data_IF_878709575628
#
_entry.id   IF_878709575628
#
_cell.length_a   1.000
_cell.length_b   1.000
_cell.length_c   1.000
_cell.angle_alpha   90.00
_cell.angle_beta   90.00
_cell.angle_gamma   90.00
#
_symmetry.space_group_name_H-M   'P 1'
#
loop_
_entity.id
_entity.type
_entity.pdbx_description
1 polymer ?
#
# COMPACT_ATOMS: atom_id res chain seq x y z
N UNK A 1 -24.23 -5.83 -11.80
CA UNK A 1 -25.39 -6.56 -11.07
C UNK A 1 -24.11 -7.45 -9.95
N UNK A 2 -25.29 -7.80 -8.34
CA UNK A 2 -23.99 -8.36 -7.90
C UNK A 2 -24.79 -10.09 -7.81
N UNK A 3 -24.12 -10.82 -7.67
CA UNK A 3 -23.97 -12.05 -7.37
C UNK A 3 -24.54 -12.74 -6.76
N UNK A 4 -25.29 -14.00 -7.02
CA UNK A 4 -25.94 -14.48 -5.54
C UNK A 4 -25.46 -14.65 -4.29
N UNK A 5 -24.21 -15.08 -4.37
CA UNK A 5 -23.29 -15.75 -3.37
C UNK A 5 -23.33 -14.45 -2.60
N UNK A 6 -22.84 -13.34 -3.12
CA UNK A 6 -22.47 -11.71 -2.47
C UNK A 6 -23.53 -11.65 -1.95
N UNK A 7 -24.76 -11.67 -2.00
CA UNK A 7 -26.04 -11.20 -1.23
C UNK A 7 -26.72 -12.48 -0.51
N UNK A 8 -26.59 -13.57 -0.58
CA UNK A 8 -26.42 -14.24 0.75
C UNK A 8 -25.69 -13.90 1.93
N UNK A 9 -24.38 -13.95 1.54
CA UNK A 9 -23.37 -13.43 2.80
C UNK A 9 -23.80 -12.23 3.04
N UNK A 10 -23.79 -11.19 2.63
CA UNK A 10 -23.92 -9.56 3.51
C UNK A 10 -25.46 -10.07 3.86
N UNK A 11 -26.70 -10.66 3.37
CA UNK A 11 -27.87 -10.89 4.42
C UNK A 11 -27.57 -11.81 5.25
N UNK A 12 -26.69 -12.76 5.22
CA UNK A 12 -26.74 -13.81 6.61
C UNK A 12 -25.78 -12.82 7.59
N UNK A 13 -24.85 -12.19 7.58
CA UNK A 13 -23.87 -11.13 8.12
C UNK A 13 -24.99 -9.75 8.88
N UNK A 14 -26.32 -9.74 8.25
CA UNK A 14 -26.93 -8.48 8.26
C UNK A 14 -25.96 -7.06 7.88
N UNK A 15 -25.61 -7.25 6.76
CA UNK A 15 -25.30 -5.87 6.10
C UNK A 15 -26.30 -5.77 4.72
N UNK A 16 -26.63 -6.53 4.45
CA UNK A 16 -28.01 -6.51 3.98
C UNK A 16 -29.22 -7.00 4.40
N UNK A 17 -30.26 -6.29 4.28
CA UNK A 17 -31.73 -6.61 5.11
C UNK A 17 -32.10 -7.65 4.14
N UNK A 18 -33.55 -8.31 4.60
CA UNK A 18 -34.55 -9.19 3.70
C UNK A 18 -34.61 -8.96 2.77
N UNK A 19 -34.73 -7.37 2.52
CA UNK A 19 -35.08 -7.32 1.02
C UNK A 19 -34.03 -6.71 -0.09
N UNK A 20 -32.82 -7.26 0.47
CA UNK A 20 -31.30 -6.28 -0.41
C UNK A 20 -31.21 -4.89 -0.20
N UNK A 21 -31.78 -4.40 0.75
CA UNK A 21 -31.60 -3.14 1.34
C UNK A 21 -30.18 -3.06 1.60
N UNK A 22 -29.26 -2.27 1.86
CA UNK A 22 -27.95 -1.71 2.71
C UNK A 22 -28.55 -1.35 3.74
N UNK A 23 -27.36 -1.89 4.99
CA UNK A 23 -27.40 -1.90 6.19
C UNK A 23 -26.89 0.16 6.35
N UNK A 24 -27.51 0.92 7.23
CA UNK A 24 -26.77 1.95 7.33
C UNK A 24 -25.39 1.88 7.72
N UNK A 25 -24.21 2.71 6.86
CA UNK A 25 -23.15 2.57 7.24
C UNK A 25 -22.28 1.87 6.22
N UNK A 26 -23.06 0.90 5.39
CA UNK A 26 -22.60 0.22 3.71
C UNK A 26 -22.60 1.40 2.93
N UNK A 27 -21.76 1.71 2.03
CA UNK A 27 -21.63 2.54 1.21
C UNK A 27 -21.25 1.55 -0.62
N UNK A 28 -22.27 1.50 -1.22
CA UNK A 28 -21.78 0.15 -2.30
C UNK A 28 -20.92 1.53 -3.43
N UNK A 29 -20.85 0.67 -4.58
CA UNK A 29 -19.75 1.30 -5.23
C UNK A 29 -21.12 2.52 -6.13
N UNK A 30 -21.72 2.12 -6.01
CA UNK A 30 -22.85 3.26 -7.17
C UNK A 30 -23.35 4.10 -6.20
N UNK A 31 -23.39 4.28 -5.06
CA UNK A 31 -24.06 5.46 -4.40
C UNK A 31 -23.10 6.84 -4.16
N UNK A 32 -23.83 8.07 -4.88
CA UNK A 32 -23.19 8.83 -4.37
C UNK A 32 -22.43 9.66 -3.06
N UNK A 33 -22.27 8.81 -2.23
CA UNK A 33 -21.04 8.89 -1.23
C UNK A 33 -19.92 8.42 -1.92
N UNK A 34 -19.81 7.38 -2.73
CA UNK A 34 -18.60 6.61 -3.01
C UNK A 34 -17.91 7.62 -3.18
N UNK A 35 -17.59 8.55 -3.59
CA UNK A 35 -16.86 9.63 -4.39
C UNK A 35 -15.95 9.79 -2.92
N UNK A 36 -16.11 9.86 -1.89
CA UNK A 36 -15.40 9.89 -1.02
C UNK A 36 -14.29 8.46 -0.41
N UNK A 37 -14.62 7.48 -1.79
CA UNK A 37 -13.90 6.57 -1.32
C UNK A 37 -13.75 5.75 -2.57
N UNK A 38 -13.54 7.00 -3.69
CA UNK A 38 -12.76 6.60 -5.10
C UNK A 38 -11.97 5.54 -5.90
N UNK A 39 -10.87 5.92 -4.59
CA UNK A 39 -9.47 5.04 -4.85
C UNK A 39 -9.71 3.07 -4.47
N UNK A 40 -11.13 3.18 -3.84
CA UNK A 40 -11.32 1.91 -3.02
C UNK A 40 -12.31 0.83 -4.13
N UNK A 41 -13.72 1.90 -4.65
CA UNK A 41 -14.51 1.47 -5.65
C UNK A 41 -13.79 1.39 -7.20
N UNK A 42 -13.50 2.70 -7.57
CA UNK A 42 -13.19 2.64 -9.49
C UNK A 42 -12.07 3.76 -9.47
N UNK A 43 -10.95 3.13 -9.21
CA UNK A 43 -9.78 3.75 -9.15
C UNK A 43 -8.76 2.55 -10.29
N UNK A 44 -8.45 2.39 -11.62
CA UNK A 44 -8.14 1.76 -12.43
C UNK A 44 -6.46 1.62 -11.88
N UNK A 45 -5.68 2.55 -11.21
CA UNK A 45 -4.39 2.46 -11.01
C UNK A 45 -4.46 1.80 -9.59
N UNK A 46 -5.66 1.54 -8.82
CA UNK A 46 -5.08 0.62 -7.53
C UNK A 46 -6.25 -1.02 -8.30
N UNK A 47 -6.62 -0.78 -8.84
CA UNK A 47 -7.61 -1.80 -9.19
C UNK A 47 -8.44 -2.70 -7.97
N UNK A 48 -8.29 -2.03 -7.45
CA UNK A 48 -9.59 -3.04 -6.06
C UNK A 48 -11.02 -3.22 -6.21
N UNK A 49 -11.66 -2.21 -7.04
CA UNK A 49 -12.72 -2.24 -7.36
C UNK A 49 -13.88 -2.76 -6.83
N UNK A 50 -13.59 -2.74 -5.33
CA UNK A 50 -14.98 -3.25 -4.96
C UNK A 50 -16.35 -2.98 -4.63
N UNK A 51 -17.61 -3.65 -4.01
CA UNK A 51 -18.37 -3.45 -4.24
C UNK A 51 -18.89 -2.80 -3.60
N UNK A 52 -18.58 -2.81 -2.01
CA UNK A 52 -19.22 -1.64 -0.82
C UNK A 52 -18.03 -2.25 0.05
N UNK A 53 -17.99 -1.18 0.94
CA UNK A 53 -17.69 -0.58 2.21
C UNK A 53 -18.09 -0.24 3.55
N UNK A 54 -18.06 -1.10 4.28
CA UNK A 54 -18.93 -0.80 5.63
C UNK A 54 -18.22 0.47 6.56
N UNK A 55 -18.77 1.02 6.97
CA UNK A 55 -18.02 2.37 7.53
C UNK A 55 -19.05 1.68 9.11
N UNK A 56 -18.34 1.73 10.53
CA UNK A 56 -19.11 2.22 11.97
C UNK A 56 -18.29 2.64 12.53
N UNK A 57 -19.09 3.77 13.11
CA UNK A 57 -18.97 5.05 13.84
C UNK A 57 -17.64 6.18 13.46
N UNK A 58 -18.25 6.58 11.98
CA UNK A 58 -16.84 6.96 11.11
C UNK A 58 -15.79 6.16 10.64
N UNK A 59 -15.85 5.01 11.00
CA UNK A 59 -14.22 4.30 10.26
C UNK A 59 -15.04 3.16 9.89
N UNK A 60 -13.93 3.60 8.58
CA UNK A 60 -14.28 1.90 7.62
C UNK A 60 -13.59 0.78 8.28
N UNK A 61 -14.67 -0.24 8.23
CA UNK A 61 -14.50 -1.58 9.01
C UNK A 61 -14.42 -2.89 8.00
N UNK A 62 -14.41 -2.92 6.86
CA UNK A 62 -14.80 -3.80 6.39
C UNK A 62 -15.02 -3.17 4.88
N UNK A 63 -14.29 -3.97 3.82
CA UNK A 63 -14.16 -4.37 1.78
C UNK A 63 -14.74 -4.86 1.69
N UNK A 64 -15.64 -4.89 0.86
CA UNK A 64 -16.67 -6.05 0.29
C UNK A 64 -16.26 -6.16 -1.22
N UNK A 65 -15.63 -7.50 -1.90
CA UNK A 65 -15.35 -7.81 -3.07
C UNK A 65 -15.79 -9.05 -3.60
N UNK A 66 -17.37 -8.45 -4.89
CA UNK A 66 -17.32 -10.04 -5.70
C UNK A 66 -17.01 -10.16 -6.41
N UNK A 67 -16.47 -11.78 -6.11
CA UNK A 67 -15.81 -12.46 -7.17
C UNK A 67 -16.48 -13.15 -8.89
N UNK A 68 -18.04 -11.96 -8.40
CA UNK A 68 -19.09 -12.88 -9.56
C UNK A 68 -19.18 -14.26 -9.55
N UNK A 69 -19.66 -15.08 -10.40
CA UNK A 69 -20.10 -15.99 -10.82
C UNK A 69 -19.10 -17.28 -10.80
N UNK A 70 -17.71 -16.45 -11.09
CA UNK A 70 -16.76 -17.63 -11.44
C UNK A 70 -15.27 -17.71 -10.01
N UNK A 71 -14.86 -18.48 -10.00
CA UNK A 71 -14.06 -18.73 -8.67
C UNK A 71 -12.60 -18.02 -9.16
N UNK A 72 -12.06 -16.83 -8.48
CA UNK A 72 -11.72 -16.03 -9.09
C UNK A 72 -10.06 -16.97 -9.36
N UNK A 73 -8.92 -16.56 -9.97
CA UNK A 73 -7.87 -16.81 -9.99
C UNK A 73 -6.67 -16.60 -8.39
N UNK A 74 -5.71 -17.09 -8.22
CA UNK A 74 -5.00 -16.96 -7.35
C UNK A 74 -4.17 -15.78 -7.33
N UNK A 75 -4.45 -14.93 -8.82
CA UNK A 75 -3.55 -13.87 -9.42
C UNK A 75 -4.96 -12.76 -8.94
N UNK A 76 -6.02 -13.24 -9.13
CA UNK A 76 -7.03 -11.87 -8.79
C UNK A 76 -7.21 -11.64 -7.10
N UNK A 77 -7.32 -12.88 -6.69
CA UNK A 77 -6.98 -12.87 -4.67
C UNK A 77 -5.63 -11.97 -4.43
N UNK A 78 -4.27 -12.10 -5.06
CA UNK A 78 -3.38 -11.46 -4.55
C UNK A 78 -3.27 -9.51 -5.25
N UNK A 79 -4.14 -9.13 -6.29
CA UNK A 79 -4.20 -8.38 -6.36
C UNK A 79 -5.34 -7.31 -5.72
N UNK A 80 -6.10 -8.08 -5.47
CA UNK A 80 -7.40 -7.21 -4.77
C UNK A 80 -6.36 -7.15 -3.01
N UNK A 81 -5.90 -8.12 -2.73
CA UNK A 81 -5.77 -8.08 -1.31
C UNK A 81 -3.85 -6.93 -1.60
N UNK A 82 -3.51 -7.09 -2.39
CA UNK A 82 -2.62 -6.05 -2.47
C UNK A 82 -2.70 -4.68 -2.06
N UNK A 83 -4.27 -4.39 -3.24
CA UNK A 83 -4.75 -2.94 -3.61
C UNK A 83 -5.73 -2.56 -2.11
N UNK A 84 -6.26 -3.45 -1.75
CA UNK A 84 -6.74 -3.21 -0.04
C UNK A 84 -5.77 -2.77 0.96
N UNK A 85 -4.58 -4.09 0.72
CA UNK A 85 -3.01 -3.48 1.77
C UNK A 85 -2.17 -2.07 1.44
N UNK A 86 -2.77 -2.07 0.44
CA UNK A 86 -2.10 -0.40 0.07
C UNK A 86 -2.79 0.66 0.22
N UNK A 87 -4.23 0.84 0.15
CA UNK A 87 -5.31 1.77 0.84
C UNK A 87 -5.09 1.82 2.22
N UNK A 88 -5.20 0.84 2.64
CA UNK A 88 -5.27 0.77 4.43
C UNK A 88 -6.43 1.52 5.08
N UNK A 89 -7.64 1.31 3.97
CA UNK A 89 -8.67 2.38 4.59
C UNK A 89 -9.68 1.56 5.78
N UNK A 90 -9.24 0.00 5.57
CA UNK A 90 -10.17 -0.89 7.12
C UNK A 90 -9.28 -1.92 7.32
N UNK A 91 -9.56 -2.50 8.15
CA UNK A 91 -8.72 -3.49 8.42
C UNK A 91 -9.22 -5.26 7.57
N UNK A 92 -9.93 -4.84 7.43
CA UNK A 92 -10.48 -6.60 6.76
C UNK A 92 -11.38 -6.64 5.59
N UNK A 93 -10.79 -7.48 4.76
CA UNK A 93 -11.36 -7.53 3.04
C UNK A 93 -12.32 -8.71 3.34
N UNK A 94 -13.05 -8.83 2.70
CA UNK A 94 -13.91 -9.98 2.62
C UNK A 94 -14.01 -10.25 0.81
N UNK A 95 -13.55 -11.12 0.41
CA UNK A 95 -13.73 -11.46 -1.00
C UNK A 95 -14.75 -12.48 -0.93
N UNK A 96 -15.67 -12.51 -1.61
CA UNK A 96 -16.87 -13.19 -1.97
C UNK A 96 -17.08 -13.84 -2.94
N UNK A 97 -16.72 -15.55 -2.81
CA UNK A 97 -16.99 -16.48 -4.29
C UNK A 97 -18.23 -16.76 -4.43
N UNK A 98 -18.66 -17.64 -5.45
CA UNK A 98 -19.72 -18.52 -5.63
C UNK A 98 -20.16 -19.47 -4.70
N UNK A 99 -18.84 -19.94 -3.99
CA UNK A 99 -18.89 -21.01 -2.78
C UNK A 99 -18.66 -20.41 -1.61
N UNK A 100 -17.59 -19.99 -1.30
CA UNK A 100 -16.81 -19.25 0.33
C UNK A 100 -16.73 -18.17 -0.06
N UNK A 101 -16.89 -16.77 1.45
CA UNK A 101 -16.21 -15.73 1.48
C UNK A 101 -15.13 -15.94 2.27
N UNK A 102 -13.84 -15.24 1.84
CA UNK A 102 -12.33 -15.69 2.59
C UNK A 102 -12.39 -13.88 3.25
N UNK A 103 -11.54 -14.29 3.87
CA UNK A 103 -11.11 -12.82 4.68
C UNK A 103 -9.40 -13.06 5.03
N UNK A 104 -9.27 -11.75 4.69
CA UNK A 104 -8.35 -11.08 4.49
C UNK A 104 -7.47 -9.92 5.50
N UNK A 105 -6.38 -9.92 5.87
CA UNK A 105 -5.96 -8.45 6.67
C UNK A 105 -5.83 -7.36 5.61
N UNK A 106 -5.84 -6.19 5.98
CA UNK A 106 -5.88 -5.55 5.03
C UNK A 106 -4.94 -4.56 5.77
N UNK A 107 -3.89 -4.73 7.05
CA UNK A 107 -3.11 -4.07 7.46
C UNK A 107 -1.64 -4.97 8.05
N UNK A 108 -1.91 -5.97 7.72
CA UNK A 108 -0.18 -6.40 7.29
C UNK A 108 0.14 -7.03 5.84
N UNK A 109 1.01 -6.61 5.26
CA UNK A 109 1.59 -7.89 4.21
C UNK A 109 1.77 -9.41 4.74
N UNK A 110 1.41 -10.04 3.91
CA UNK A 110 1.41 -11.57 3.81
C UNK A 110 3.40 -11.97 3.83
N UNK A 111 3.59 -12.57 4.64
CA UNK A 111 5.15 -13.34 4.83
C UNK A 111 5.27 -13.67 3.23
N UNK A 112 6.70 -12.97 2.21
CA UNK A 112 7.09 -13.90 1.73
C UNK A 112 7.17 -15.75 1.47
N UNK A 113 6.67 -16.41 0.21
CA UNK A 113 6.52 -17.57 0.91
C UNK A 113 7.97 -18.17 0.51
N UNK A 114 8.20 -19.09 1.52
CA UNK A 114 9.42 -19.39 1.84
C UNK A 114 9.92 -20.54 0.82
N UNK A 115 8.60 -21.17 -0.10
CA UNK A 115 8.95 -22.30 -1.31
C UNK A 115 9.28 -21.24 -2.28
N UNK A 116 9.31 -19.97 -2.35
CA UNK A 116 10.22 -19.29 -3.56
C UNK A 116 8.47 -19.08 -4.82
N UNK A 117 7.78 -19.74 -4.19
CA UNK A 117 6.57 -19.96 -4.95
C UNK A 117 5.65 -18.24 -5.20
N UNK A 118 5.95 -17.36 -5.73
CA UNK A 118 6.00 -15.78 -5.62
C UNK A 118 4.43 -15.08 -6.43
N UNK A 119 4.16 -16.64 -7.10
CA UNK A 119 2.77 -17.24 -7.64
C UNK A 119 2.02 -17.35 -6.90
N UNK A 120 1.88 -17.56 -5.72
CA UNK A 120 0.82 -18.20 -4.80
C UNK A 120 -0.07 -17.10 -3.87
N UNK A 121 -1.35 -17.30 -3.98
CA UNK A 121 -2.03 -15.85 -3.53
C UNK A 121 -2.04 -16.55 -1.99
N UNK A 122 -2.05 -15.03 -0.86
CA UNK A 122 -1.74 -14.96 0.30
C UNK A 122 -3.10 -16.37 0.74
N UNK A 123 -2.65 -16.83 2.08
CA UNK A 123 -3.46 -17.70 2.49
C UNK A 123 -4.79 -16.62 3.33
N UNK A 124 -6.03 -16.89 3.09
CA UNK A 124 -6.86 -16.35 3.97
C UNK A 124 -6.52 -16.21 5.73
N UNK A 125 -7.52 -15.22 6.48
CA UNK A 125 -7.40 -15.58 7.94
C UNK A 125 -8.28 -16.58 8.29
N UNK A 126 -9.84 -16.75 7.20
CA UNK A 126 -10.41 -17.75 7.16
C UNK A 126 -11.34 -17.32 6.11
N UNK A 127 -11.74 -19.25 5.66
CA UNK A 127 -12.67 -19.53 4.84
C UNK A 127 -14.09 -20.02 5.18
N UNK A 128 -14.97 -19.12 4.92
CA UNK A 128 -17.00 -19.97 5.47
C UNK A 128 -17.46 -20.08 4.48
N UNK A 129 -17.74 -21.31 3.86
CA UNK A 129 -18.63 -21.97 3.18
C UNK A 129 -19.89 -21.70 3.33
N UNK A 130 -20.40 -21.07 1.71
CA UNK A 130 -22.10 -20.65 1.88
C UNK A 130 -23.15 -21.90 1.89
N UNK A 131 -22.58 -22.74 1.41
CA UNK A 131 -23.38 -23.99 1.63
C UNK A 131 -23.86 -24.37 3.26
N UNK A 132 -22.87 -23.61 3.83
CA UNK A 132 -22.95 -24.58 5.29
C UNK A 132 -23.76 -23.40 6.25
N UNK A 133 -24.77 -23.49 6.93
CA UNK A 133 -25.33 -22.44 7.58
C UNK A 133 -24.74 -22.39 8.71
N UNK A 134 -24.12 -23.18 9.08
CA UNK A 134 -23.34 -23.24 10.47
C UNK A 134 -22.09 -22.06 10.25
N UNK A 135 -21.40 -22.27 9.23
CA UNK A 135 -20.02 -21.30 8.65
C UNK A 135 -20.89 -19.97 8.48
N UNK A 136 -21.86 -19.75 8.29
CA UNK A 136 -22.28 -18.63 7.92
C UNK A 136 -23.01 -18.17 9.10
N UNK A 137 -23.42 -18.83 10.11
CA UNK A 137 -23.51 -17.88 11.40
C UNK A 137 -22.59 -17.92 12.66
N UNK A 138 -21.10 -18.64 12.13
CA UNK A 138 -19.92 -18.38 12.76
C UNK A 138 -19.26 -17.28 11.84
N UNK A 139 -19.71 -16.73 10.85
CA UNK A 139 -19.19 -15.89 9.49
C UNK A 139 -19.81 -14.58 10.95
N UNK A 140 -20.88 -14.55 10.59
CA UNK A 140 -21.74 -13.83 11.31
C UNK A 140 -21.36 -12.59 12.68
N UNK A 141 -21.46 -13.88 13.89
CA UNK A 141 -21.08 -14.07 15.45
C UNK A 141 -19.34 -13.46 15.36
N UNK A 142 -18.77 -13.27 14.09
CA UNK A 142 -17.22 -13.09 14.54
C UNK A 142 -17.11 -12.21 13.58
N UNK A 143 -17.39 -11.60 12.68
CA UNK A 143 -17.11 -10.36 11.65
C UNK A 143 -18.56 -9.80 11.10
N UNK A 144 -20.10 -9.79 11.72
CA UNK A 144 -21.35 -9.31 11.28
C UNK A 144 -21.46 -7.82 11.62
N UNK A 145 -22.46 -7.61 11.02
CA UNK A 145 -22.58 -6.07 11.21
C UNK A 145 -22.68 -5.82 12.74
N UNK A 146 -23.43 -6.45 13.41
CA UNK A 146 -23.55 -6.18 14.76
C UNK A 146 -22.19 -6.34 15.72
N UNK A 147 -21.82 -7.27 15.40
CA UNK A 147 -19.96 -7.56 15.98
C UNK A 147 -19.08 -6.52 15.61
N UNK A 148 -19.35 -6.14 14.79
CA UNK A 148 -18.74 -4.96 14.29
C UNK A 148 -18.79 -3.61 14.56
N UNK A 149 -19.75 -2.82 14.64
CA UNK A 149 -20.80 -2.14 15.18
C UNK A 149 -20.70 -2.15 16.77
N UNK A 150 -20.72 -2.81 17.76
CA UNK A 150 -20.56 -3.11 19.22
C UNK A 150 -18.94 -3.19 18.88
N UNK A 151 -17.73 -3.26 18.53
CA UNK A 151 -16.77 -3.86 18.36
C UNK A 151 -16.42 -5.00 19.43
N UNK A 152 -17.20 -6.23 18.95
CA UNK A 152 -17.26 -7.25 19.52
C UNK A 152 -15.83 -8.42 18.61
N UNK A 153 -16.07 -7.60 17.07
CA UNK A 153 -15.27 -8.52 16.05
C UNK A 153 -14.01 -8.11 16.65
N UNK A 154 -13.11 -7.41 17.34
CA UNK A 154 -11.67 -7.47 17.82
C UNK A 154 -11.47 -8.37 19.08
N UNK A 155 -12.31 -9.17 19.69
CA UNK A 155 -12.11 -10.06 20.43
C UNK A 155 -12.45 -11.50 20.01
N UNK A 156 -13.09 -11.29 19.04
CA UNK A 156 -13.49 -12.39 17.99
C UNK A 156 -11.98 -13.37 17.13
N UNK A 157 -11.83 -14.64 17.14
CA UNK A 157 -10.68 -15.27 16.72
C UNK A 157 -10.41 -14.57 14.96
N UNK A 158 -10.82 -14.22 14.26
CA UNK A 158 -10.88 -13.26 12.90
C UNK A 158 -9.60 -11.55 13.77
N UNK A 159 -10.38 -11.03 14.78
CA UNK A 159 -9.98 -10.11 14.58
C UNK A 159 -8.69 -9.47 15.58
N UNK A 160 -8.92 -10.61 16.94
CA UNK A 160 -7.61 -11.14 17.54
C UNK A 160 -6.24 -11.01 16.95
N UNK A 161 -6.38 -11.17 15.18
CA UNK A 161 -5.17 -11.87 14.79
C UNK A 161 -4.82 -10.28 13.83
N UNK A 162 -5.68 -9.35 14.17
CA UNK A 162 -4.85 -7.84 13.32
C UNK A 162 -5.20 -7.31 14.33
N UNK A 163 -3.26 -6.87 13.78
CA UNK A 163 -3.09 -5.03 14.86
C UNK A 163 -2.98 -4.25 14.34
N UNK A 164 -3.81 -2.95 14.57
CA UNK A 164 -4.37 -2.04 14.57
C UNK A 164 -3.15 -1.22 14.22
N UNK A 165 -2.17 -1.87 14.72
CA UNK A 165 -1.22 -0.52 14.46
C UNK A 165 -0.55 -1.18 13.54
N UNK A 166 -0.52 -2.00 12.96
CA UNK A 166 0.31 -2.25 11.55
C UNK A 166 -0.75 -1.61 10.38
N UNK A 167 0.18 -0.82 9.86
CA UNK A 167 -0.66 0.05 8.36
C UNK A 167 0.63 0.28 7.49
N UNK A 168 0.34 0.49 5.73
CA UNK A 168 1.10 0.48 5.36
C UNK A 168 1.42 1.64 5.21
N UNK A 169 0.98 2.79 6.03
CA UNK A 169 1.70 4.54 6.25
C UNK A 169 2.91 4.07 7.34
N UNK A 170 2.62 3.10 8.38
CA UNK A 170 3.67 2.90 8.78
C UNK A 170 5.10 2.05 9.07
N UNK A 171 4.49 0.88 7.65
CA UNK A 171 4.84 0.52 6.95
C UNK A 171 6.43 1.18 6.37
N UNK A 172 5.86 2.17 5.44
CA UNK A 172 6.27 2.85 4.48
C UNK A 172 7.20 3.49 5.62
N UNK A 173 7.11 4.58 6.67
CA UNK A 173 7.82 5.05 7.01
C UNK A 173 8.53 4.55 7.63
N UNK A 174 8.73 3.28 8.08
CA UNK A 174 9.70 2.17 8.84
C UNK A 174 10.64 2.22 8.05
N UNK A 175 10.29 1.78 6.63
CA UNK A 175 11.23 1.48 5.33
C UNK A 175 12.08 2.65 5.14
N UNK A 176 11.33 3.73 4.92
CA UNK A 176 12.08 5.45 4.51
C UNK A 176 13.31 4.82 5.73
N UNK A 177 12.58 5.75 7.34
CA UNK A 177 14.09 5.78 8.15
C UNK A 177 14.72 4.79 8.04
N UNK A 178 14.89 3.36 7.73
CA UNK A 178 15.78 2.57 7.76
C UNK A 178 16.95 2.41 6.30
N UNK A 179 16.24 3.42 5.03
CA UNK A 179 16.63 3.94 4.46
C UNK A 179 17.68 4.42 4.40
N UNK A 180 17.12 5.87 5.22
CA UNK A 180 18.06 7.02 5.39
C UNK A 180 19.04 6.86 5.96
N UNK A 181 18.92 6.12 7.23
CA UNK A 181 19.99 5.34 8.08
C UNK A 181 21.29 5.05 7.45
N UNK A 182 20.45 3.82 6.29
CA UNK A 182 21.37 2.83 5.67
C UNK A 182 22.32 3.99 4.57
N UNK A 183 21.99 5.10 4.19
CA UNK A 183 22.33 5.85 3.43
C UNK A 183 23.19 6.97 3.87
N UNK A 184 23.08 7.36 5.31
CA UNK A 184 23.81 8.40 6.13
C UNK A 184 24.81 7.52 6.24
N UNK A 185 24.64 6.43 6.87
CA UNK A 185 26.11 5.49 7.17
C UNK A 185 27.20 5.04 5.84
N UNK A 186 26.73 4.92 4.91
CA UNK A 186 27.87 5.36 3.89
C UNK A 186 28.72 6.06 3.77
N UNK A 187 28.26 6.95 4.47
CA UNK A 187 29.41 8.60 4.66
C UNK A 187 30.36 8.51 5.35
N UNK A 188 30.40 6.90 6.50
CA UNK A 188 31.56 6.37 7.26
C UNK A 188 31.50 7.22 8.84
N UNK A 189 32.11 6.88 9.67
CA UNK A 189 32.25 7.82 11.00
C UNK A 189 32.57 9.34 10.63
N UNK A 190 31.88 10.18 11.16
CA UNK A 190 32.17 12.04 10.53
C UNK A 190 31.86 12.79 11.86
N UNK A 191 32.60 13.38 11.71
CA UNK A 191 32.24 14.62 12.64
C UNK A 191 30.39 14.90 12.37
N UNK A 192 29.87 15.23 13.49
CA UNK A 192 28.07 15.92 13.42
C UNK A 192 28.19 16.52 11.73
N UNK A 193 28.69 17.44 11.65
CA UNK A 193 28.46 18.07 10.32
C UNK A 193 28.05 17.61 9.15
N UNK A 194 29.56 16.36 9.22
CA UNK A 194 29.71 15.25 7.93
C UNK A 194 28.58 14.87 8.02
N UNK A 195 28.05 14.18 9.00
CA UNK A 195 26.67 13.41 9.48
C UNK A 195 25.53 13.94 8.78
N UNK A 196 25.50 15.39 9.08
CA UNK A 196 24.45 15.93 8.69
C UNK A 196 24.24 16.13 7.31
N UNK A 197 25.38 16.78 6.60
CA UNK A 197 25.24 16.53 5.05
C UNK A 197 25.21 15.18 4.41
N UNK A 198 25.53 14.29 5.13
CA UNK A 198 24.99 12.91 4.45
C UNK A 198 23.68 12.54 4.59
N UNK A 199 22.78 12.68 5.56
CA UNK A 199 21.47 12.85 6.27
C UNK A 199 20.69 14.04 5.33
N UNK A 200 21.15 15.09 4.64
CA UNK A 200 20.26 15.73 4.14
C UNK A 200 20.32 15.02 2.23
N UNK A 201 21.66 14.45 2.12
CA UNK A 201 22.06 14.06 1.04
C UNK A 201 21.07 13.14 0.80
N UNK A 202 20.90 12.26 1.78
CA UNK A 202 20.19 10.99 2.08
C UNK A 202 18.47 10.85 2.14
N UNK A 203 18.36 12.06 2.59
CA UNK A 203 16.21 12.84 2.38
C UNK A 203 16.36 13.23 0.65
N UNK A 204 17.38 14.09 -0.05
CA UNK A 204 17.42 13.98 -1.33
C UNK A 204 16.56 13.26 -2.01
N UNK A 205 17.81 11.99 -2.14
CA UNK A 205 17.63 10.94 -3.00
C UNK A 205 16.44 10.30 -2.61
N UNK A 206 16.13 10.26 -1.63
CA UNK A 206 14.63 9.16 -1.34
C UNK A 206 13.31 10.03 -1.75
N UNK A 207 13.76 11.66 -1.65
CA UNK A 207 12.68 12.75 -1.78
C UNK A 207 11.92 12.24 -3.49
N UNK A 208 13.37 12.53 -4.41
CA UNK A 208 13.75 12.16 -5.73
C UNK A 208 12.68 11.09 -6.17
N UNK A 209 13.85 9.80 -5.41
CA UNK A 209 13.08 8.49 -5.70
C UNK A 209 11.42 8.36 -5.34
N UNK A 210 11.01 8.63 -4.12
CA UNK A 210 9.21 8.56 -3.72
C UNK A 210 8.36 9.58 -4.67
N UNK A 211 9.17 10.88 -5.20
CA UNK A 211 8.38 11.59 -5.92
C UNK A 211 7.89 10.94 -7.26
N UNK A 212 8.88 10.67 -7.86
CA UNK A 212 8.99 9.81 -9.22
C UNK A 212 8.43 8.47 -9.23
N UNK A 213 8.19 7.68 -8.08
CA UNK A 213 7.53 6.31 -7.70
C UNK A 213 5.70 7.25 -7.65
N UNK A 214 5.61 8.48 -7.01
CA UNK A 214 4.56 8.77 -7.28
C UNK A 214 4.13 9.21 -8.72
N UNK A 215 4.73 10.10 -9.10
CA UNK A 215 4.01 10.49 -10.80
C UNK A 215 4.16 9.41 -11.55
N UNK A 216 5.16 8.14 -11.46
CA UNK A 216 4.56 6.76 -12.53
C UNK A 216 3.53 6.02 -12.06
N UNK A 217 3.03 5.85 -10.67
CA UNK A 217 2.40 4.87 -10.30
C UNK A 217 1.06 5.44 -10.82
N UNK A 218 0.77 6.95 -10.86
CA UNK A 218 -0.73 7.60 -10.58
C UNK A 218 -0.46 8.12 -12.67
N UNK A 219 -0.16 7.44 -12.90
CA UNK A 219 0.32 7.75 -14.82
C UNK A 219 0.55 9.28 -15.37
N UNK A 220 1.42 10.14 -14.60
CA UNK A 220 1.16 11.49 -14.23
C UNK A 220 2.63 11.49 -15.26
N UNK A 221 4.01 10.78 -15.43
CA UNK A 221 4.71 11.46 -16.10
C UNK A 221 5.34 10.84 -17.43
N UNK A 222 4.53 9.29 -17.58
CA UNK A 222 4.63 8.92 -19.00
C UNK A 222 5.16 9.92 -19.90
N UNK A 223 4.12 9.92 -20.03
CA UNK A 223 3.74 11.21 -21.63
C UNK A 223 5.23 11.88 -21.60
N UNK A 224 5.59 12.44 -20.62
CA UNK A 224 6.61 13.42 -20.24
C UNK A 224 7.99 13.10 -20.24
N UNK A 225 8.19 11.57 -20.10
CA UNK A 225 9.60 10.86 -19.73
C UNK A 225 10.45 11.21 -20.83
N UNK A 226 11.53 12.04 -20.73
CA UNK A 226 12.57 11.68 -21.68
C UNK A 226 12.41 10.29 -22.58
N UNK A 227 12.89 10.20 -23.87
CA UNK A 227 12.53 8.74 -24.03
C UNK A 227 14.11 8.13 -23.80
N UNK A 228 15.17 8.68 -23.17
CA UNK A 228 16.64 7.89 -22.79
C UNK A 228 16.50 7.60 -21.53
N UNK A 229 15.01 7.64 -20.18
CA UNK A 229 15.14 7.73 -19.44
C UNK A 229 14.19 6.10 -19.82
N UNK A 230 14.43 5.36 -18.54
CA UNK A 230 13.80 3.82 -18.47
C UNK A 230 12.16 4.10 -17.96
N UNK A 231 11.13 3.49 -18.14
CA UNK A 231 9.98 3.53 -17.61
C UNK A 231 9.86 2.99 -16.08
N UNK A 232 10.84 1.99 -15.64
CA UNK A 232 10.77 1.15 -14.75
C UNK A 232 11.13 1.77 -13.83
N UNK A 233 11.21 2.70 -12.64
CA UNK A 233 11.98 3.16 -11.72
C UNK A 233 13.18 2.82 -11.27
N UNK A 234 13.22 1.10 -10.83
CA UNK A 234 14.13 0.80 -10.50
C UNK A 234 15.48 0.51 -11.32
N UNK A 235 15.01 0.58 -13.13
CA UNK A 235 15.85 0.69 -13.63
C UNK A 235 16.17 2.39 -13.66
N UNK A 236 15.51 3.48 -13.32
CA UNK A 236 16.32 5.01 -13.16
C UNK A 236 17.56 5.04 -12.36
N UNK A 237 17.20 3.62 -11.44
CA UNK A 237 18.58 4.22 -10.27
C UNK A 237 19.37 3.25 -10.60
N UNK A 238 19.26 1.90 -12.01
CA UNK A 238 20.66 0.96 -11.94
C UNK A 238 22.00 1.30 -12.12
N UNK A 239 22.34 2.95 -12.37
CA UNK A 239 23.30 3.58 -12.65
C UNK A 239 23.02 5.13 -12.24
N UNK A 240 24.44 5.86 -11.87
CA UNK A 240 24.50 6.97 -11.96
C UNK A 240 24.24 7.72 -13.03
N UNK A 241 24.42 7.71 -13.84
CA UNK A 241 23.84 8.08 -15.33
C UNK A 241 22.33 8.19 -15.24
N UNK A 242 21.76 7.05 -15.17
CA UNK A 242 20.38 7.19 -15.02
C UNK A 242 19.50 7.73 -14.02
N UNK A 243 19.91 7.71 -13.04
CA UNK A 243 20.05 8.91 -11.72
C UNK A 243 19.66 10.39 -12.03
N UNK A 244 21.24 10.47 -12.58
CA UNK A 244 20.94 11.76 -13.00
C UNK A 244 21.06 12.29 -14.10
N UNK A 245 20.01 11.83 -15.15
CA UNK A 245 18.96 11.84 -16.32
C UNK A 245 17.47 12.10 -15.77
N UNK A 246 17.52 11.24 -14.63
CA UNK A 246 16.24 11.74 -13.97
C UNK A 246 16.00 12.79 -13.01
N UNK A 247 17.29 12.53 -12.27
CA UNK A 247 16.94 14.29 -11.37
C UNK A 247 16.88 15.95 -11.86
N UNK A 248 17.92 15.59 -13.16
CA UNK A 248 17.68 16.47 -14.66
C UNK A 248 16.13 17.00 -15.07
N UNK A 249 16.11 16.06 -15.45
CA UNK A 249 14.69 16.13 -16.04
C UNK A 249 13.65 16.22 -14.83
N UNK A 250 13.53 16.15 -13.37
CA UNK A 250 12.95 16.58 -12.78
C UNK A 250 12.92 17.57 -11.78
N UNK A 251 13.99 18.37 -12.36
CA UNK A 251 14.64 19.83 -11.63
C UNK A 251 13.98 20.36 -13.01
N UNK A 252 14.20 20.40 -14.19
CA UNK A 252 13.68 21.00 -15.45
C UNK A 252 11.98 20.95 -15.62
N UNK A 253 11.46 20.22 -15.30
CA UNK A 253 9.87 19.91 -14.89
C UNK A 253 8.98 20.77 -14.05
N UNK A 254 9.73 20.87 -12.60
CA UNK A 254 8.94 20.68 -11.42
C UNK A 254 9.77 22.54 -11.00
N UNK A 255 10.30 23.02 -11.56
CA UNK A 255 10.77 24.00 -11.09
C UNK A 255 11.69 24.25 -9.64
N UNK A 256 12.46 23.24 -9.64
CA UNK A 256 13.66 22.77 -9.23
C UNK A 256 14.14 23.20 -7.45
N UNK A 257 12.83 23.98 -7.54
CA UNK A 257 12.53 24.33 -5.27
C UNK A 257 12.04 22.86 -4.78
N UNK A 258 11.15 21.60 -5.32
CA UNK A 258 11.27 20.55 -4.70
C UNK A 258 12.27 19.79 -4.71
N UNK A 259 13.35 20.06 -5.16
CA UNK A 259 14.45 19.27 -5.40
C UNK A 259 15.90 19.85 -5.48
N UNK A 260 16.17 20.84 -4.75
CA UNK A 260 17.36 21.29 -4.50
C UNK A 260 18.58 20.92 -4.87
N UNK A 261 19.53 20.98 -6.14
CA UNK A 261 20.74 20.32 -5.96
C UNK A 261 21.99 21.69 -5.97
N UNK A 262 22.24 21.87 -4.72
CA UNK A 262 22.70 23.11 -4.49
C UNK A 262 24.58 22.74 -5.41
N UNK A 263 25.44 21.89 -5.78
CA UNK A 263 26.19 21.20 -5.86
C UNK A 263 25.72 20.13 -7.01
N UNK A 264 25.69 20.11 -8.48
CA UNK A 264 25.62 19.18 -9.11
C UNK A 264 26.40 18.27 -9.00
N UNK A 265 27.60 18.73 -9.25
CA UNK A 265 29.07 18.19 -9.50
C UNK A 265 29.39 17.33 -7.90
N UNK A 266 29.28 18.07 -7.15
CA UNK A 266 29.47 17.87 -5.66
C UNK A 266 28.30 16.10 -5.45
N UNK A 267 27.52 16.09 -5.68
CA UNK A 267 26.45 14.99 -5.54
C UNK A 267 26.39 14.11 -6.32
N UNK A 268 27.15 14.40 -7.42
CA UNK A 268 27.45 13.08 -8.30
C UNK A 268 28.74 12.34 -8.51
N UNK A 269 29.35 12.98 -7.23
CA UNK A 269 30.46 12.59 -6.89
C UNK A 269 30.29 11.73 -5.67
N UNK A 270 28.99 12.06 -4.68
CA UNK A 270 28.92 11.28 -3.61
C UNK A 270 28.05 9.85 -3.97
N UNK A 271 27.20 9.74 -5.40
CA UNK A 271 26.67 9.04 -5.28
C UNK A 271 26.73 7.66 -6.25
N UNK A 272 27.53 6.87 -5.09
CA UNK A 272 28.46 5.21 -5.06
C UNK A 272 26.74 4.05 -5.78
N UNK A 273 27.29 2.84 -5.79
CA UNK A 273 26.78 2.14 -6.60
C UNK A 273 25.81 1.54 -5.20
N UNK A 274 26.49 1.53 -3.98
CA UNK A 274 26.17 1.30 -2.65
C UNK A 274 24.84 2.14 -2.36
N UNK A 275 25.02 3.34 -2.58
CA UNK A 275 23.51 4.26 -2.48
C UNK A 275 22.52 3.83 -3.52
N UNK A 276 22.70 3.47 -4.90
CA UNK A 276 21.67 3.39 -6.24
C UNK A 276 21.16 1.62 -5.20
N UNK A 277 21.92 0.89 -5.17
CA UNK A 277 21.66 -0.66 -4.24
C UNK A 277 20.53 -0.20 -3.63
N UNK A 278 20.80 0.36 -2.22
CA UNK A 278 19.87 0.39 -1.67
C UNK A 278 18.04 1.20 -1.36
N UNK A 279 18.54 2.59 -2.56
CA UNK A 279 17.69 2.65 -3.12
C UNK A 279 16.71 1.48 -4.01
N UNK A 280 17.40 0.98 -5.07
CA UNK A 280 16.71 -0.30 -5.55
C UNK A 280 15.98 -1.00 -4.34
N UNK A 281 16.87 -1.52 -3.80
CA UNK A 281 16.13 -2.69 -2.61
C UNK A 281 15.13 -2.32 -2.22
N UNK A 282 14.60 -0.91 -2.17
CA UNK A 282 13.69 0.08 -1.22
C UNK A 282 12.32 -0.34 -2.01
N UNK A 283 12.40 0.29 -3.69
CA UNK A 283 12.02 0.06 -4.73
C UNK A 283 11.44 -1.17 -5.27
N UNK A 284 12.37 -2.40 -5.01
CA UNK A 284 11.94 -3.51 -5.38
C UNK A 284 11.12 -4.02 -4.53
N UNK A 285 10.78 -4.00 -2.78
CA UNK A 285 10.61 -4.18 -2.07
C UNK A 285 11.32 -5.63 -0.67
N UNK A 286 12.52 -5.15 -0.83
CA UNK A 286 13.61 -5.70 -0.31
C UNK A 286 13.85 -4.82 1.08
N UNK A 287 13.03 -5.77 2.19
CA UNK A 287 13.51 -4.48 3.90
C UNK A 287 15.12 -4.21 4.17
N UNK A 288 14.40 -2.88 4.18
CA UNK A 288 16.01 -2.22 4.80
C UNK A 288 16.10 -2.17 6.61
N UNK A 289 14.48 -2.47 7.01
CA UNK A 289 14.32 -2.28 8.46
C UNK A 289 15.56 -3.86 8.92
N UNK A 290 16.37 -3.52 9.93
CA UNK A 290 17.64 -4.29 10.08
C UNK A 290 17.45 -5.71 10.84
N UNK A 291 16.34 -5.73 11.50
CA UNK A 291 15.30 -6.79 12.28
C UNK A 291 14.75 -8.07 11.12
N UNK A 292 14.92 -7.57 9.87
CA UNK A 292 14.22 -8.81 8.26
C UNK A 292 15.35 -8.71 7.59
N UNK A 293 16.16 -8.36 7.90
CA UNK A 293 17.57 -8.88 7.00
C UNK A 293 17.47 -9.04 5.84
N UNK A 294 17.18 -7.95 4.83
CA UNK A 294 16.74 -7.75 3.41
C UNK A 294 16.05 -8.82 3.29
N UNK A 295 14.56 -9.31 4.02
CA UNK A 295 13.61 -10.28 3.07
C UNK A 295 12.65 -9.46 2.78
N UNK A 296 12.41 -10.05 1.45
CA UNK A 296 11.28 -9.45 0.43
C UNK A 296 10.00 -9.43 0.78
N UNK A 297 9.36 -8.53 0.48
CA UNK A 297 7.91 -8.63 0.52
C UNK A 297 7.20 -8.84 -0.17
N UNK A 298 5.98 -9.10 -0.22
CA UNK A 298 5.39 -10.23 -1.36
C UNK A 298 4.50 -8.86 -2.03
N UNK A 299 4.03 -8.38 -1.17
CA UNK A 299 3.03 -6.64 -1.47
C UNK A 299 4.30 -5.52 -1.75
N UNK A 300 4.28 -5.26 -2.64
CA UNK A 300 5.16 -3.62 -3.23
C UNK A 300 4.12 -2.38 -2.61
N UNK A 301 4.68 -1.79 -2.32
CA UNK A 301 4.38 -0.31 -2.57
C UNK A 301 3.81 -0.22 -3.56
N UNK A 302 2.17 0.74 -3.45
CA UNK A 302 1.23 1.09 -4.73
C UNK A 302 1.22 2.49 -4.18
N UNK A 303 1.64 3.66 -5.00
CA UNK A 303 2.08 5.30 -4.95
C UNK A 303 0.73 5.75 -5.66
N UNK A 304 -0.05 4.95 -6.40
CA UNK A 304 -1.72 5.19 -7.01
C UNK A 304 -2.47 5.09 -5.68
N UNK A 305 -2.46 3.97 -4.50
CA UNK A 305 -3.41 3.76 -3.37
C UNK A 305 -2.75 4.64 -2.25
N UNK A 306 -1.69 4.62 -1.81
CA UNK A 306 -1.21 5.90 -0.90
C UNK A 306 -1.56 6.61 -0.83
N UNK A 307 -2.22 7.83 0.02
CA UNK A 307 -2.66 8.93 0.31
C UNK A 307 -1.83 9.94 0.37
N UNK A 308 -2.02 11.17 -0.71
CA UNK A 308 -1.20 12.09 -0.86
C UNK A 308 -0.87 13.00 0.57
N UNK A 309 -1.79 13.02 1.29
CA UNK A 309 -1.63 13.72 3.25
C UNK A 309 -0.34 12.98 3.46
N UNK A 310 0.29 11.48 3.37
CA UNK A 310 1.24 10.60 3.69
C UNK A 310 2.62 11.09 2.99
N UNK A 311 1.96 11.14 1.67
CA UNK A 311 3.59 11.76 0.62
C UNK A 311 3.88 12.88 1.31
N UNK A 312 2.75 14.01 1.30
CA UNK A 312 3.03 15.21 1.72
C UNK A 312 3.87 15.62 3.18
N UNK A 313 3.47 14.58 4.08
CA UNK A 313 3.95 14.17 5.15
C UNK A 313 5.48 14.02 5.27
N UNK A 314 6.09 13.29 4.24
CA UNK A 314 7.32 12.81 4.49
C UNK A 314 8.31 14.00 3.97
N UNK A 315 7.55 14.59 2.59
CA UNK A 315 8.61 16.00 2.24
C UNK A 315 8.34 16.75 3.18
N UNK A 316 7.58 16.97 4.22
CA UNK A 316 7.23 17.98 5.38
C UNK A 316 8.97 17.87 6.02
N UNK A 317 8.40 16.60 6.32
CA UNK A 317 9.44 16.03 7.44
C UNK A 317 11.01 16.30 6.95
N UNK A 318 10.90 15.75 5.76
CA UNK A 318 12.44 16.15 4.93
C UNK A 318 12.48 18.04 4.78
N UNK A 319 11.98 18.86 4.40
CA UNK A 319 11.91 19.86 4.39
C UNK A 319 12.27 20.35 5.83
N UNK A 320 11.90 20.46 7.10
CA UNK A 320 11.75 20.42 9.00
C UNK A 320 13.53 20.30 8.89
N UNK A 321 13.68 18.84 8.52
CA UNK A 321 14.97 18.61 8.70
C UNK A 321 16.41 19.25 7.82
N UNK A 322 16.27 19.55 6.94
CA UNK A 322 16.96 20.37 6.02
C UNK A 322 17.15 22.04 6.07
N UNK A 323 16.02 22.52 7.17
CA UNK A 323 16.17 23.92 7.47
C UNK A 323 15.95 24.41 9.23
N UNK A 324 16.33 23.11 9.61
CA UNK A 324 16.83 22.85 11.59
C UNK A 324 18.13 23.30 11.29
N UNK A 325 18.97 23.08 10.47
CA UNK A 325 20.70 23.07 10.70
C UNK A 325 20.87 24.68 9.71
#
# INVERSE_FOLDING_TARGET
MTSSAYRQALEATGYFGPSGRAAPGLTQADDTNAGKLRAVFADDAVGLNADAVFTAQQTPTSIFKDAGDAVPSEDDIRRWHEAAWNLSVAPLLWIVTPTDVRLYDCYASPPASETGDDGAAPAPLDRFALDSGERLQALDAQCGRIATETGAFWASPIGSRIDRRHRVDRELLGEINALEDSLTALGGPASDEIAGQARDLAQRFIGRCIFTWYLLDRGIAQRFLPAHLPANLSEMFATSANAFALFDWLRSTFNGDLFPMDDPGAERDRLTPDHLKLIRDFIEGRSLIPERRGQGRLFKFRFSAIPVDLISSIYQQFARSSAAD
#
